data_IF_424825660530
#
_entry.id   IF_424825660530
#
_cell.length_a   1.000
_cell.length_b   1.000
_cell.length_c   1.000
_cell.angle_alpha   90.00
_cell.angle_beta   90.00
_cell.angle_gamma   90.00
#
_symmetry.space_group_name_H-M   'P 1'
#
loop_
_entity.id
_entity.type
_entity.pdbx_description
1 polymer ?
#
# COMPACT_ATOMS: atom_id res chain seq x y z
N UNK A 1 15.87 -4.12 5.83
CA UNK A 1 15.50 -4.34 4.76
C UNK A 1 15.26 -3.26 3.71
N UNK A 2 15.05 -3.06 2.57
CA UNK A 2 15.24 -1.88 2.07
C UNK A 2 13.48 -1.29 1.23
N UNK A 3 12.75 -1.76 2.46
CA UNK A 3 11.40 -1.93 1.85
C UNK A 3 10.61 -0.45 1.66
N UNK A 4 11.26 0.22 2.85
CA UNK A 4 10.90 1.30 3.32
C UNK A 4 11.10 2.25 1.95
N UNK A 5 12.49 2.10 0.83
CA UNK A 5 12.11 2.67 -0.21
C UNK A 5 11.65 2.05 -1.42
N UNK A 6 11.04 1.00 -1.09
CA UNK A 6 9.61 0.46 -2.19
C UNK A 6 8.69 1.39 -1.99
N UNK A 7 8.22 1.30 -0.41
CA UNK A 7 6.73 1.91 -0.06
C UNK A 7 6.42 3.75 -0.57
N UNK A 8 7.92 4.38 -0.23
CA UNK A 8 8.32 5.39 -0.89
C UNK A 8 8.33 5.63 -2.02
N UNK A 9 8.67 4.70 -3.17
CA UNK A 9 8.48 4.95 -4.48
C UNK A 9 7.09 4.46 -5.19
N UNK A 10 6.56 3.96 -4.49
CA UNK A 10 5.05 3.88 -4.43
C UNK A 10 4.30 4.85 -4.30
N UNK A 11 4.23 5.96 -3.57
CA UNK A 11 3.84 7.00 -2.79
C UNK A 11 4.63 8.10 -4.09
N UNK A 12 5.68 8.32 -4.59
CA UNK A 12 6.62 8.69 -5.66
C UNK A 12 5.36 8.56 -7.08
N UNK A 13 5.08 7.09 -7.37
CA UNK A 13 4.42 6.53 -8.24
C UNK A 13 2.76 7.12 -8.35
N UNK A 14 1.80 7.66 -7.04
CA UNK A 14 0.86 8.17 -6.87
C UNK A 14 -0.08 7.27 -5.83
N UNK A 15 0.58 5.90 -5.40
CA UNK A 15 0.00 5.13 -4.45
C UNK A 15 -0.08 5.89 -3.42
N UNK A 16 -1.40 5.29 -2.11
CA UNK A 16 -1.51 5.74 -0.83
C UNK A 16 -1.47 4.77 -0.46
N UNK A 17 -1.09 5.07 1.14
CA UNK A 17 -1.16 4.01 1.91
C UNK A 17 -2.55 3.02 1.84
N UNK A 18 -2.58 1.86 2.05
CA UNK A 18 -3.24 1.05 1.80
C UNK A 18 -4.52 1.49 3.08
N UNK A 19 -4.08 2.32 4.68
CA UNK A 19 -4.67 2.82 5.52
C UNK A 19 -5.35 4.13 5.21
N UNK A 20 -5.79 4.33 4.35
CA UNK A 20 -6.33 5.68 3.91
C UNK A 20 -7.83 5.07 3.29
N UNK A 21 -7.58 4.16 2.70
CA UNK A 21 -8.55 3.96 1.49
C UNK A 21 -9.33 2.74 2.66
N UNK A 22 -10.85 3.44 2.71
CA UNK A 22 -11.98 2.65 3.33
C UNK A 22 -12.28 1.29 2.96
N UNK A 23 -12.02 0.29 3.51
CA UNK A 23 -12.08 -1.12 2.67
C UNK A 23 -13.48 -1.33 2.71
N UNK A 24 -13.41 -2.20 1.66
CA UNK A 24 -15.17 -2.50 1.08
C UNK A 24 -15.97 -3.22 1.80
N UNK A 25 -14.94 -3.72 2.78
CA UNK A 25 -15.25 -4.84 4.30
C UNK A 25 -14.93 -4.31 5.53
N UNK A 26 -15.58 -4.44 6.48
CA UNK A 26 -15.91 -4.20 8.02
C UNK A 26 -16.49 -2.74 8.31
N UNK A 27 -16.13 -1.87 9.32
CA UNK A 27 -16.27 -0.56 9.67
C UNK A 27 -14.62 -0.18 9.99
N UNK A 28 -14.61 1.09 10.49
CA UNK A 28 -13.49 1.84 10.53
C UNK A 28 -12.70 1.16 11.64
N UNK A 29 -13.81 1.10 12.47
CA UNK A 29 -13.21 0.49 13.88
C UNK A 29 -12.03 -0.88 13.44
N UNK A 30 -12.87 -1.77 12.87
CA UNK A 30 -12.36 -3.68 12.17
C UNK A 30 -10.73 -3.06 11.36
N UNK A 31 -10.74 -1.75 10.59
CA UNK A 31 -9.85 -1.49 10.21
C UNK A 31 -8.99 -0.60 10.62
N UNK A 32 -9.20 -0.31 11.76
CA UNK A 32 -7.91 0.41 13.26
C UNK A 32 -7.67 -0.67 13.66
N UNK A 33 -8.28 -2.00 13.80
CA UNK A 33 -7.49 -3.12 14.40
C UNK A 33 -7.02 -4.09 13.52
N UNK A 34 -7.32 -3.98 12.10
CA UNK A 34 -6.31 -4.34 11.24
C UNK A 34 -4.83 -4.17 10.94
N UNK A 35 -5.14 -2.44 11.26
CA UNK A 35 -3.61 -1.65 10.91
C UNK A 35 -3.03 -2.07 12.03
N UNK A 36 -3.52 -2.38 13.63
CA UNK A 36 -2.37 -2.38 14.55
C UNK A 36 -1.99 -3.57 14.22
N UNK A 37 -3.14 -4.58 14.07
CA UNK A 37 -2.44 -6.09 13.91
C UNK A 37 -1.27 -6.23 12.63
N UNK A 38 -0.99 -5.13 11.45
CA UNK A 38 -0.12 -5.66 11.08
C UNK A 38 0.99 -4.91 11.86
N UNK A 39 1.19 -3.84 12.18
CA UNK A 39 2.66 -3.49 13.07
C UNK A 39 3.26 -4.66 13.96
N UNK A 40 3.30 -5.56 14.01
CA UNK A 40 4.06 -6.44 14.74
C UNK A 40 5.67 -6.45 14.10
N UNK A 41 6.27 -5.87 14.88
CA UNK A 41 7.99 -5.98 14.62
C UNK A 41 8.33 -6.84 14.90
N UNK A 42 8.58 -7.68 16.00
CA UNK A 42 9.27 -8.77 16.29
C UNK A 42 7.90 -10.61 16.75
N UNK A 43 6.78 -9.84 15.75
CA UNK A 43 5.99 -11.05 15.95
C UNK A 43 5.77 -11.74 14.50
N UNK A 44 5.21 -12.66 14.60
CA UNK A 44 4.71 -13.69 12.97
C UNK A 44 3.93 -12.72 12.36
N UNK A 45 4.34 -12.61 11.01
CA UNK A 45 3.63 -11.64 10.10
C UNK A 45 1.85 -12.02 9.81
N UNK A 46 1.16 -11.22 9.88
CA UNK A 46 -0.40 -11.12 9.81
C UNK A 46 -0.47 -11.31 8.11
N UNK A 47 -1.34 -12.41 7.75
CA UNK A 47 -1.43 -13.22 6.31
C UNK A 47 -2.52 -11.91 5.68
N UNK A 48 -3.23 -11.29 6.18
CA UNK A 48 -4.05 -10.08 5.91
C UNK A 48 -3.62 -9.30 4.20
N UNK A 49 -4.35 -9.38 3.28
CA UNK A 49 -3.71 -8.37 2.06
C UNK A 49 -3.00 -7.31 2.26
N UNK A 50 -3.53 -6.49 3.17
CA UNK A 50 -3.26 -5.03 3.31
C UNK A 50 -2.15 -5.54 4.21
N UNK A 51 -2.03 -5.96 5.02
CA UNK A 51 -0.24 -6.42 5.92
C UNK A 51 0.79 -6.64 4.78
N UNK A 52 0.29 -8.18 4.37
CA UNK A 52 1.32 -8.33 2.72
C UNK A 52 2.02 -7.02 1.91
N UNK A 53 0.56 -6.00 1.57
CA UNK A 53 1.06 -5.40 1.09
C UNK A 53 2.52 -4.24 0.80
N UNK A 54 3.29 -3.43 0.21
CA UNK A 54 4.35 -2.87 0.19
C UNK A 54 3.68 -1.61 0.78
N UNK A 55 2.66 -1.30 0.23
CA UNK A 55 2.00 0.14 0.77
C UNK A 55 1.46 0.31 1.99
N UNK A 56 1.81 -0.93 2.70
CA UNK A 56 1.34 -1.58 4.78
C UNK A 56 2.46 -0.66 5.38
N UNK A 57 2.21 -0.49 6.64
CA UNK A 57 2.99 -0.02 7.82
C UNK A 57 3.67 -1.35 8.59
N UNK A 58 3.41 -2.44 8.08
CA UNK A 58 3.79 -3.83 8.12
C UNK A 58 5.32 -3.81 8.36
N UNK A 59 6.31 -4.39 9.02
CA UNK A 59 7.82 -4.92 9.54
C UNK A 59 8.11 -5.09 7.57
N UNK A 60 8.96 -4.91 7.26
CA UNK A 60 10.07 -5.46 5.89
C UNK A 60 9.84 -6.85 5.73
N UNK A 61 9.95 -7.60 6.64
CA UNK A 61 9.66 -9.11 6.76
C UNK A 61 8.38 -9.50 6.11
N UNK A 62 7.15 -8.51 6.56
CA UNK A 62 5.98 -9.25 6.29
C UNK A 62 5.14 -8.28 4.74
N UNK A 63 5.93 -7.82 4.19
CA UNK A 63 5.61 -7.25 3.02
C UNK A 63 6.16 -7.94 1.87
N UNK A 64 5.28 -7.97 0.71
CA UNK A 64 5.98 -9.03 -0.23
C UNK A 64 5.60 -8.17 -1.66
N UNK A 65 4.49 -7.80 -1.79
CA UNK A 65 3.47 -7.28 -3.04
C UNK A 65 2.86 -6.08 -3.24
N UNK A 66 2.83 -5.48 -4.68
CA UNK A 66 2.09 -4.71 -4.96
C UNK A 66 0.89 -5.51 -5.51
N UNK A 67 -0.73 -5.13 -5.40
CA UNK A 67 -1.73 -5.90 -6.24
C UNK A 67 -1.79 -5.42 -7.46
N UNK A 68 -2.28 -5.97 -8.17
CA UNK A 68 -2.21 -6.30 -9.57
C UNK A 68 -2.62 -4.63 -10.30
N UNK A 69 -3.53 -4.04 -9.60
CA UNK A 69 -4.24 -2.98 -9.72
C UNK A 69 -3.27 -1.87 -9.26
N UNK A 70 -2.58 -1.48 -8.55
CA UNK A 70 -1.69 -0.76 -7.93
C UNK A 70 -0.25 -0.86 -9.14
N UNK A 71 -0.19 -1.83 -9.32
CA UNK A 71 1.29 -2.03 -11.02
C UNK A 71 0.45 -1.51 -12.02
N UNK A 72 -0.85 -1.48 -11.99
CA UNK A 72 -1.40 -0.96 -13.52
C UNK A 72 -1.52 0.45 -13.08
N UNK A 73 -1.78 1.35 -12.34
CA UNK A 73 -1.91 2.33 -11.52
C UNK A 73 -0.52 3.13 -11.92
N UNK A 74 0.06 2.70 -11.13
CA UNK A 74 1.81 3.00 -11.37
C UNK A 74 2.26 2.82 -12.62
N UNK A 75 2.19 2.50 -13.51
CA UNK A 75 2.73 2.43 -15.25
C UNK A 75 2.27 3.22 -15.70
N UNK A 76 0.37 3.90 -15.70
CA UNK A 76 -0.03 4.40 -15.65
C UNK A 76 0.27 6.14 -15.30
N UNK A 77 0.59 6.38 -14.16
CA UNK A 77 0.87 7.18 -13.51
C UNK A 77 2.03 7.69 -14.23
N UNK A 78 3.19 6.66 -14.11
CA UNK A 78 4.81 7.18 -14.47
C UNK A 78 4.46 7.73 -16.18
N UNK A 79 3.50 6.77 -17.19
CA UNK A 79 3.54 7.29 -18.77
C UNK A 79 2.61 8.87 -18.55
N UNK A 80 1.97 9.43 -17.45
CA UNK A 80 1.39 10.58 -18.00
C UNK A 80 2.71 11.48 -17.40
N UNK A 81 3.55 11.19 -16.07
CA UNK A 81 4.33 12.13 -15.90
C UNK A 81 5.12 12.18 -16.87
N UNK A 82 5.95 11.09 -17.43
CA UNK A 82 6.77 11.62 -18.58
C UNK A 82 6.25 12.25 -19.79
N UNK A 83 4.97 12.36 -19.99
CA UNK A 83 4.49 13.46 -20.95
C UNK A 83 4.26 14.74 -20.53
N UNK A 84 4.85 15.20 -19.37
CA UNK A 84 4.82 16.25 -19.06
C UNK A 84 3.53 16.49 -17.88
N UNK A 85 2.71 15.91 -17.96
CA UNK A 85 1.35 15.58 -16.87
C UNK A 85 1.83 16.09 -15.31
N UNK A 86 0.83 15.93 -14.74
CA UNK A 86 0.96 16.04 -13.08
C UNK A 86 -0.32 15.32 -12.58
N UNK A 87 -0.13 13.70 -13.13
CA UNK A 87 -1.71 12.66 -12.29
C UNK A 87 -1.33 13.00 -10.66
N UNK A 88 -3.21 13.07 -10.58
CA UNK A 88 -3.39 12.95 -9.31
C UNK A 88 -3.00 11.24 -8.72
N UNK A 89 -2.76 11.82 -7.43
CA UNK A 89 -2.60 10.03 -6.34
C UNK A 89 -4.02 9.36 -6.22
N UNK A 90 -3.91 8.22 -6.02
CA UNK A 90 -5.27 7.69 -6.00
C UNK A 90 -5.48 6.62 -4.83
N UNK A 91 -6.76 6.39 -4.61
CA UNK A 91 -7.25 5.39 -3.45
C UNK A 91 -7.51 3.69 -4.20
N UNK A 92 -6.94 2.61 -4.08
CA UNK A 92 -7.06 1.46 -4.73
C UNK A 92 -7.45 0.61 -3.31
N UNK A 93 -8.70 -0.12 -3.59
CA UNK A 93 -9.38 -0.84 -2.11
C UNK A 93 -8.04 -2.26 -2.71
N UNK A 94 -8.19 -2.96 -1.69
CA UNK A 94 -7.47 -4.37 -1.48
C UNK A 94 -8.77 -5.25 -1.36
#
# INVERSE_FOLDING_TARGET
>A
MGLTTVHEVGHWLGLVDVYKVKPSWGTAEDFSKARAACLKLDGPCDTQVECLNYMSYASDKCKNEFNPEQIRFMKTYAKEMLAGGTPQPIEIDL
#
